data_IF_968507527668
#
_entry.id   IF_968507527668
#
_cell.length_a   1.000
_cell.length_b   1.000
_cell.length_c   1.000
_cell.angle_alpha   90.00
_cell.angle_beta   90.00
_cell.angle_gamma   90.00
#
_symmetry.space_group_name_H-M   'P 1'
#
loop_
_entity.id
_entity.type
_entity.pdbx_description
1 polymer ?
#
# COMPACT_ATOMS: atom_id res chain seq x y z
N UNK A 1 -43.58 34.46 4.63
CA UNK A 1 -42.84 34.34 5.37
C UNK A 1 -42.80 32.59 5.25
N UNK A 2 -42.19 31.45 4.89
CA UNK A 2 -42.08 30.33 4.78
C UNK A 2 -41.44 29.66 3.93
N UNK A 3 -40.15 30.07 3.27
CA UNK A 3 -39.65 29.26 2.24
C UNK A 3 -38.25 29.30 2.49
N UNK A 4 -37.53 30.14 3.50
CA UNK A 4 -36.04 30.21 3.48
C UNK A 4 -35.40 29.47 4.35
N UNK A 5 -36.25 28.52 5.46
CA UNK A 5 -35.50 27.81 6.12
C UNK A 5 -34.66 25.85 5.86
N UNK A 6 -35.26 26.28 4.45
CA UNK A 6 -34.71 24.37 3.89
C UNK A 6 -33.32 25.19 3.07
N UNK A 7 -32.96 26.08 2.55
CA UNK A 7 -31.37 26.34 2.11
C UNK A 7 -30.19 25.84 3.09
N UNK A 8 -30.33 25.52 4.30
CA UNK A 8 -28.94 25.79 4.72
C UNK A 8 -28.46 24.26 5.42
N UNK A 9 -29.57 22.84 5.00
CA UNK A 9 -29.07 21.42 5.67
C UNK A 9 -28.41 21.21 4.27
N UNK A 10 -28.48 21.82 3.16
CA UNK A 10 -27.64 20.99 2.02
C UNK A 10 -26.21 21.74 1.72
N UNK A 11 -25.40 22.39 2.63
CA UNK A 11 -23.95 22.68 2.45
C UNK A 11 -23.25 22.28 3.57
N UNK A 12 -23.30 20.88 3.88
CA UNK A 12 -22.49 19.76 4.73
C UNK A 12 -22.52 18.34 4.47
N UNK A 13 -22.65 18.59 2.30
CA UNK A 13 -22.16 17.22 2.38
C UNK A 13 -21.32 17.24 0.95
N UNK A 14 -20.25 18.24 0.90
CA UNK A 14 -19.11 18.62 0.34
C UNK A 14 -18.05 18.57 1.13
N UNK A 15 -17.27 17.42 1.69
CA UNK A 15 -16.09 17.36 2.04
C UNK A 15 -15.21 15.87 2.15
N UNK A 16 -16.11 14.71 1.61
CA UNK A 16 -15.80 13.44 2.08
C UNK A 16 -15.79 12.34 0.57
N UNK A 17 -14.64 13.25 -0.08
CA UNK A 17 -14.43 12.92 -1.61
C UNK A 17 -12.87 13.22 -1.78
N UNK A 18 -11.71 11.69 -1.04
CA UNK A 18 -10.81 11.30 -2.14
C UNK A 18 -9.23 11.56 -1.72
N UNK A 19 -9.31 10.83 -0.13
CA UNK A 19 -7.87 10.81 0.97
C UNK A 19 -7.95 9.35 0.95
N UNK A 20 -7.91 8.34 0.39
CA UNK A 20 -7.66 6.77 0.24
C UNK A 20 -6.77 6.70 -0.66
N UNK A 21 -5.51 7.66 -1.15
CA UNK A 21 -4.75 7.28 -1.67
C UNK A 21 -3.53 8.01 -1.85
N UNK A 22 -2.65 7.50 -0.67
CA UNK A 22 -1.44 8.95 -0.54
C UNK A 22 -0.34 7.92 -1.32
N UNK A 23 0.18 8.84 -2.04
CA UNK A 23 1.95 8.41 -2.86
C UNK A 23 2.82 8.04 -1.49
N UNK A 24 3.06 7.06 -2.21
CA UNK A 24 4.27 6.66 -0.86
C UNK A 24 5.45 7.30 -0.79
N UNK A 25 6.23 7.69 0.31
CA UNK A 25 7.47 7.71 0.01
C UNK A 25 8.37 7.45 -0.53
N UNK A 26 9.41 8.40 -1.51
CA UNK A 26 10.01 8.16 -2.44
C UNK A 26 11.35 6.65 -2.55
N UNK A 27 11.65 6.77 -1.26
CA UNK A 27 12.54 5.55 -0.94
C UNK A 27 11.74 4.28 -1.07
N UNK A 28 10.07 4.21 -1.02
CA UNK A 28 9.38 2.90 -0.83
C UNK A 28 9.12 2.67 -2.14
N UNK A 29 9.23 3.31 -2.74
CA UNK A 29 8.57 3.17 -4.48
C UNK A 29 9.57 2.48 -5.71
N UNK A 30 11.16 2.99 -4.80
CA UNK A 30 12.32 1.43 -5.52
C UNK A 30 11.97 0.49 -4.72
N UNK A 31 12.27 -0.04 -3.59
CA UNK A 31 11.81 -0.89 -2.92
C UNK A 31 10.87 -1.54 -3.52
N UNK A 32 9.96 -1.00 -3.55
CA UNK A 32 8.33 -1.72 -4.35
C UNK A 32 8.71 -2.38 -5.30
N UNK A 33 9.21 -1.49 -6.49
CA UNK A 33 9.70 -1.98 -7.41
C UNK A 33 10.51 -3.51 -7.77
N UNK A 34 11.52 -2.98 -6.90
CA UNK A 34 12.57 -4.02 -7.04
C UNK A 34 12.12 -5.27 -6.00
N UNK A 35 11.08 -4.90 -5.45
CA UNK A 35 10.51 -6.73 -4.69
C UNK A 35 9.73 -7.06 -5.85
N UNK A 36 8.92 -6.48 -6.76
CA UNK A 36 7.57 -7.10 -7.54
C UNK A 36 8.51 -7.52 -8.48
N UNK A 37 9.93 -7.14 -9.39
CA UNK A 37 10.17 -7.75 -10.48
C UNK A 37 11.25 -8.23 -9.50
N UNK A 38 11.56 -8.80 -8.36
CA UNK A 38 11.98 -9.81 -7.92
C UNK A 38 11.27 -11.14 -7.77
N UNK A 39 10.03 -10.95 -6.74
CA UNK A 39 8.91 -11.68 -6.83
C UNK A 39 8.17 -12.45 -8.48
N UNK A 40 8.72 -11.42 -9.45
CA UNK A 40 7.90 -11.95 -10.70
C UNK A 40 8.90 -13.28 -11.27
N UNK A 41 10.29 -12.69 -10.86
CA UNK A 41 11.43 -14.03 -11.03
C UNK A 41 11.61 -15.11 -10.78
N UNK A 42 10.98 -15.25 -9.45
CA UNK A 42 10.59 -16.83 -9.05
C UNK A 42 9.54 -17.39 -9.34
N UNK A 43 10.23 -18.69 -10.15
CA UNK A 43 9.24 -19.70 -10.14
C UNK A 43 8.37 -20.21 -9.44
N UNK A 44 8.62 -19.93 -8.05
CA UNK A 44 7.59 -20.80 -7.00
C UNK A 44 6.33 -20.10 -6.65
N UNK A 45 6.01 -18.99 -7.37
CA UNK A 45 4.87 -18.32 -6.97
C UNK A 45 4.85 -17.01 -6.79
N UNK A 46 3.71 -16.66 -6.92
CA UNK A 46 3.45 -14.74 -6.83
C UNK A 46 3.70 -14.44 -5.28
N UNK A 47 4.17 -15.36 -4.45
CA UNK A 47 3.92 -15.23 -2.71
C UNK A 47 5.35 -15.34 -2.49
N UNK A 48 5.75 -14.04 -1.44
CA UNK A 48 6.95 -14.68 -0.31
C UNK A 48 6.88 -14.61 1.06
N UNK A 49 7.42 -15.59 2.13
CA UNK A 49 7.07 -15.81 3.30
C UNK A 49 8.19 -15.36 4.22
N UNK A 50 8.06 -14.77 5.26
CA UNK A 50 9.25 -14.24 6.15
C UNK A 50 9.31 -14.39 6.82
N UNK A 51 8.99 -15.04 8.06
CA UNK A 51 8.82 -14.88 9.57
C UNK A 51 7.05 -14.70 9.77
N UNK A 52 6.71 -13.97 10.19
CA UNK A 52 5.43 -13.18 10.41
C UNK A 52 4.57 -12.42 9.23
N UNK A 53 5.21 -12.05 8.49
CA UNK A 53 5.23 -11.67 6.57
C UNK A 53 5.07 -12.00 6.17
N UNK A 54 3.77 -12.37 4.72
CA UNK A 54 3.64 -12.80 3.58
C UNK A 54 3.35 -11.59 2.62
N UNK A 55 4.04 -11.41 1.80
CA UNK A 55 4.06 -10.40 0.78
C UNK A 55 3.83 -10.76 -0.49
N UNK A 56 2.46 -10.85 -1.26
CA UNK A 56 1.94 -11.48 -2.36
C UNK A 56 1.67 -10.18 -3.45
N UNK A 57 1.94 -11.02 -4.42
CA UNK A 57 2.10 -10.04 -5.54
C UNK A 57 0.59 -10.12 -6.48
N UNK A 58 -0.69 -9.75 -6.45
CA UNK A 58 -2.14 -10.41 -6.55
C UNK A 58 -2.32 -9.75 -8.16
N UNK A 59 -1.54 -9.01 -8.06
CA UNK A 59 -1.08 -8.48 -10.33
C UNK A 59 -0.08 -7.27 -10.03
N UNK A 60 0.43 -7.71 -10.91
CA UNK A 60 1.30 -5.88 -11.78
C UNK A 60 0.99 -4.05 -11.11
N UNK A 61 -0.67 -4.76 -10.66
CA UNK A 61 -1.01 -3.25 -9.82
C UNK A 61 -1.86 -3.54 -8.36
N UNK A 62 -1.26 -4.48 -7.87
CA UNK A 62 -1.24 -4.55 -6.44
C UNK A 62 -0.62 -5.93 -5.81
N UNK A 63 -0.29 -5.34 -4.76
CA UNK A 63 0.22 -6.09 -3.99
C UNK A 63 -0.20 -6.01 -2.47
N UNK A 64 -0.11 -7.33 -1.64
CA UNK A 64 -0.52 -7.38 -0.50
C UNK A 64 0.31 -7.74 0.96
N UNK A 65 0.97 -6.89 1.44
CA UNK A 65 1.37 -7.24 2.49
C UNK A 65 0.87 -7.61 4.09
N UNK A 66 0.68 -9.45 4.17
CA UNK A 66 -0.01 -9.73 5.56
C UNK A 66 1.15 -9.66 6.47
N UNK A 67 0.81 -8.80 7.34
CA UNK A 67 1.52 -9.01 8.68
C UNK A 67 0.50 -9.36 9.66
N UNK A 68 1.81 -9.76 11.50
CA UNK A 68 1.07 -9.95 12.84
C UNK A 68 2.02 -8.74 13.32
N UNK A 69 1.02 -7.60 13.63
CA UNK A 69 0.89 -5.96 14.62
C UNK A 69 -0.11 -6.13 15.84
N UNK A 70 0.90 -6.09 16.59
CA UNK A 70 -0.09 -6.26 17.59
C UNK A 70 -0.94 -7.46 18.03
N UNK A 71 -0.05 -8.57 18.23
CA UNK A 71 -0.71 -9.52 17.83
C UNK A 71 -2.18 -10.06 17.05
N UNK A 72 -2.32 -9.19 16.27
CA UNK A 72 -3.55 -9.34 15.41
C UNK A 72 -2.76 -9.15 13.97
N UNK A 73 -3.14 -10.14 13.41
CA UNK A 73 -3.38 -10.14 11.35
C UNK A 73 -3.47 -9.24 10.80
N UNK A 74 -2.80 -8.36 10.42
CA UNK A 74 -3.09 -7.15 9.34
C UNK A 74 -2.64 -7.04 7.70
N UNK A 75 -3.62 -6.86 6.94
CA UNK A 75 -3.38 -6.66 5.32
C UNK A 75 -2.95 -5.05 5.15
N UNK A 76 -1.97 -4.97 4.79
CA UNK A 76 -1.52 -3.90 4.15
C UNK A 76 -1.60 -3.71 2.67
N UNK A 77 -2.27 -3.21 1.80
CA UNK A 77 -2.41 -3.50 0.35
C UNK A 77 -2.07 -1.72 -0.21
N UNK A 78 -0.98 -2.30 -1.44
CA UNK A 78 -1.14 -1.07 -2.18
C UNK A 78 -1.40 -1.42 -3.60
N UNK A 79 -1.48 -0.20 -4.10
CA UNK A 79 -2.08 -0.59 -5.59
C UNK A 79 -1.39 0.72 -6.42
N UNK A 80 -1.28 0.37 -8.38
CA UNK A 80 -0.38 1.36 -8.77
C UNK A 80 -1.94 2.47 -8.95
N UNK A 81 -1.82 3.39 -9.19
CA UNK A 81 -2.77 4.59 -9.44
C UNK A 81 -1.95 5.75 -10.47
N UNK A 82 -2.98 6.39 -11.24
CA UNK A 82 -2.24 7.23 -12.37
C UNK A 82 -2.32 8.43 -11.62
N UNK A 83 -1.37 9.40 -11.25
CA UNK A 83 -1.27 10.65 -11.29
C UNK A 83 -2.03 11.60 -11.89
N UNK A 84 -1.72 12.60 -11.48
CA UNK A 84 -2.79 14.02 -12.68
C UNK A 84 -1.84 13.90 -14.12
N UNK A 85 -0.49 13.90 -13.68
CA UNK A 85 0.74 13.52 -14.85
C UNK A 85 0.70 12.20 -15.20
N UNK A 86 -0.46 11.50 -15.48
CA UNK A 86 -0.30 10.13 -16.37
C UNK A 86 0.77 9.54 -15.69
N UNK A 87 2.11 9.70 -14.50
CA UNK A 87 2.76 8.64 -13.91
C UNK A 87 2.13 7.30 -12.97
N UNK A 88 2.20 6.23 -13.13
CA UNK A 88 1.81 5.55 -12.41
C UNK A 88 2.84 5.04 -11.20
N UNK A 89 2.32 5.37 -10.08
CA UNK A 89 2.46 5.60 -8.23
C UNK A 89 1.74 4.31 -7.68
N UNK A 90 3.17 3.67 -6.72
CA UNK A 90 2.41 3.42 -5.70
C UNK A 90 1.69 3.95 -4.73
N UNK A 91 0.27 3.65 -4.18
CA UNK A 91 -0.24 4.50 -2.95
C UNK A 91 -1.06 3.27 -2.15
N UNK A 92 -0.91 3.88 -0.96
CA UNK A 92 -1.84 2.95 0.18
C UNK A 92 -3.12 3.21 0.12
N UNK A 93 -3.61 1.83 -0.52
CA UNK A 93 -5.21 1.58 -0.99
C UNK A 93 -6.44 1.89 0.66
N UNK A 94 -5.74 1.76 1.85
CA UNK A 94 -7.25 1.98 2.32
C UNK A 94 -6.38 2.46 3.63
N UNK A 95 -7.21 3.28 4.93
CA UNK A 95 -6.63 3.50 5.99
C UNK A 95 -5.84 2.84 6.83
N UNK A 96 -5.57 1.76 7.24
CA UNK A 96 -4.80 1.08 7.95
C UNK A 96 -3.38 1.07 7.35
N UNK A 97 -3.27 1.02 5.75
CA UNK A 97 -2.01 0.97 4.97
C UNK A 97 -1.52 2.48 5.23
N UNK A 98 -2.37 3.18 4.98
CA UNK A 98 -1.93 4.67 5.02
C UNK A 98 -1.66 5.00 6.28
N UNK A 99 -2.09 4.43 7.78
CA UNK A 99 -1.69 4.71 8.79
C UNK A 99 -0.36 4.11 9.08
N UNK A 100 -0.06 2.86 8.50
CA UNK A 100 1.02 2.38 8.99
C UNK A 100 2.78 3.07 7.78
N UNK A 101 2.18 3.56 6.95
CA UNK A 101 3.05 4.69 5.92
C UNK A 101 3.57 5.83 6.99
N UNK A 102 2.26 6.65 7.48
CA UNK A 102 2.29 8.07 8.44
C UNK A 102 3.29 7.90 9.77
N UNK A 103 2.79 6.76 10.43
CA UNK A 103 2.83 6.13 11.65
C UNK A 103 3.73 5.29 12.29
N UNK A 104 4.28 4.59 11.00
CA UNK A 104 4.75 3.23 11.66
C UNK A 104 6.05 3.10 10.16
N UNK A 105 6.49 3.99 9.49
CA UNK A 105 7.19 4.13 8.54
C UNK A 105 8.38 3.23 9.10
N UNK A 106 8.98 3.32 10.06
CA UNK A 106 10.45 2.34 10.01
C UNK A 106 10.17 1.39 10.37
N UNK A 107 9.14 0.53 11.09
CA UNK A 107 8.83 -0.78 11.02
C UNK A 107 8.71 -0.75 9.65
N UNK A 108 7.41 -0.40 8.84
CA UNK A 108 7.15 -0.33 7.47
C UNK A 108 8.66 -1.02 6.40
N UNK A 109 9.48 0.23 6.69
CA UNK A 109 10.52 0.31 6.12
C UNK A 109 11.58 -1.69 6.18
N UNK A 110 11.59 -1.67 7.57
CA UNK A 110 12.40 -2.74 7.89
C UNK A 110 11.56 -4.23 7.19
N UNK A 111 10.07 -3.70 7.61
CA UNK A 111 9.49 -5.18 6.86
C UNK A 111 9.89 -5.41 5.64
N UNK A 112 9.55 -4.33 5.07
CA UNK A 112 10.39 -4.13 3.39
C UNK A 112 11.60 -4.67 2.92
N UNK A 113 12.48 -4.14 3.59
CA UNK A 113 14.59 -4.59 3.51
C UNK A 113 14.38 -5.98 3.64
N UNK A 114 13.68 -6.31 4.91
CA UNK A 114 14.02 -8.07 5.17
C UNK A 114 13.20 -8.57 3.77
N UNK A 115 11.78 -8.25 3.18
CA UNK A 115 11.70 -9.09 2.31
C UNK A 115 12.24 -8.90 0.75
N UNK A 116 13.37 -8.08 0.63
CA UNK A 116 13.81 -7.43 -0.10
C UNK A 116 14.94 -8.53 -0.57
N UNK A 117 15.69 -8.44 0.52
CA UNK A 117 16.53 -9.21 1.24
C UNK A 117 16.57 -10.97 0.58
N UNK A 118 15.52 -11.08 1.21
CA UNK A 118 14.85 -12.76 0.85
C UNK A 118 14.39 -12.80 -0.90
N UNK A 119 13.73 -11.72 -1.20
CA UNK A 119 13.93 -11.61 -2.70
C UNK A 119 14.90 -11.81 -3.52
N UNK A 120 15.83 -11.41 -3.07
CA UNK A 120 17.03 -10.95 -3.76
C UNK A 120 17.82 -12.37 -3.74
N UNK A 121 17.90 -12.78 -2.69
CA UNK A 121 18.16 -14.74 -2.56
C UNK A 121 17.12 -15.77 -3.00
N UNK A 122 16.24 -15.44 -3.47
CA UNK A 122 15.59 -16.32 -3.88
C UNK A 122 15.14 -16.09 -6.01
N UNK A 123 15.50 -14.96 -5.86
CA UNK A 123 15.80 -14.46 -7.41
C UNK A 123 16.70 -15.23 -8.19
N UNK A 124 18.13 -15.02 -7.73
CA UNK A 124 19.59 -15.79 -7.94
C UNK A 124 19.60 -17.32 -8.41
N UNK A 125 18.16 -17.78 -7.94
CA UNK A 125 18.38 -19.47 -8.04
C UNK A 125 17.74 -19.59 -9.40
#
# INVERSE_FOLDING_TARGET
>A
MKIIKTLFVLSLFVLSTNVFSQKLPDNYEAIFTELIDNVELIRSGNSLKKGKHTLTVFSKEKIVLRTTYNKQVKNLTFVKEATEDNKMVWVAANQLTTDMVDRHEEDLTEMFMEMLELSRKKAKI
#
